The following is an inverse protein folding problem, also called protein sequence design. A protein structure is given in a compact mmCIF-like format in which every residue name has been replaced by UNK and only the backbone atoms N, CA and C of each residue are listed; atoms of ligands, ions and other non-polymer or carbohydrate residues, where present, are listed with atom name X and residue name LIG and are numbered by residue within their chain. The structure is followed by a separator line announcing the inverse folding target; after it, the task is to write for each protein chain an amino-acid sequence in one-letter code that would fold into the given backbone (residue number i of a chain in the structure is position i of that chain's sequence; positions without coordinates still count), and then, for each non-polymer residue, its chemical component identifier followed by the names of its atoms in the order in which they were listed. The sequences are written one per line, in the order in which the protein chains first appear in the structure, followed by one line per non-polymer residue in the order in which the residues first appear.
data_IF_262954522315
#
_entry.id   IF_262954522315
#
_cell.length_a   1.000
_cell.length_b   1.000
_cell.length_c   1.000
_cell.angle_alpha   90.00
_cell.angle_beta   90.00
_cell.angle_gamma   90.00
#
_symmetry.space_group_name_H-M   'P 1'
#
loop_
_entity.id
_entity.type
_entity.pdbx_description
1 polymer ?
#
# COMPACT_ATOMS: atom_id res chain seq x y z
N UNK A 1 -26.27 -11.92 0.06
CA UNK A 1 -25.36 -12.46 -0.77
C UNK A 1 -24.34 -13.20 0.40
N UNK A 2 -23.47 -14.54 -0.17
CA UNK A 2 -22.42 -15.46 0.31
C UNK A 2 -21.58 -15.12 0.68
N UNK A 3 -20.95 -16.03 1.37
CA UNK A 3 -19.55 -15.27 1.76
C UNK A 3 -18.86 -15.18 0.84
N UNK A 4 -18.40 -16.32 -0.29
CA UNK A 4 -17.64 -16.10 -1.47
C UNK A 4 -17.39 -14.74 -2.34
N UNK A 5 -19.32 -14.41 -2.79
CA UNK A 5 -19.75 -13.07 -3.28
C UNK A 5 -19.26 -11.75 -2.45
N UNK A 6 -19.34 -12.19 -1.15
CA UNK A 6 -18.93 -11.23 -0.33
C UNK A 6 -17.50 -10.49 -1.07
N UNK A 7 -16.19 -11.34 -1.53
CA UNK A 7 -15.00 -10.86 -1.97
C UNK A 7 -14.85 -10.18 -2.80
N UNK A 8 -15.94 -10.80 -3.76
CA UNK A 8 -15.94 -9.89 -4.94
C UNK A 8 -15.95 -8.43 -4.93
N UNK A 9 -14.62 -7.96 -5.95
CA UNK A 9 -14.98 -6.89 -6.75
C UNK A 9 -15.69 -6.40 -7.84
N UNK A 10 -16.85 -7.23 -8.29
CA UNK A 10 -17.07 -6.85 -9.72
C UNK A 10 -17.54 -5.43 -9.89
N UNK A 11 -17.56 -4.43 -11.02
CA UNK A 11 -17.74 -3.12 -10.83
C UNK A 11 -17.11 -1.94 -9.89
N UNK A 12 -16.11 -2.72 -9.14
CA UNK A 12 -15.50 -2.10 -8.72
C UNK A 12 -14.39 -1.29 -9.60
N UNK A 13 -14.14 0.31 -9.27
CA UNK A 13 -12.71 1.22 -9.76
C UNK A 13 -11.89 1.12 -8.40
N UNK A 14 -10.63 0.31 -8.57
CA UNK A 14 -9.99 0.39 -7.36
C UNK A 14 -8.42 1.00 -8.21
N UNK A 15 -7.76 2.33 -7.27
CA UNK A 15 -6.43 2.97 -7.43
C UNK A 15 -5.33 2.43 -6.06
N UNK A 16 -4.07 2.08 -7.16
CA UNK A 16 -2.86 1.39 -6.29
C UNK A 16 -1.75 2.26 -6.65
N UNK A 17 -1.58 2.78 -5.54
CA UNK A 17 -0.16 4.02 -6.22
C UNK A 17 0.83 2.79 -5.91
N UNK A 18 1.84 3.13 -6.52
CA UNK A 18 3.47 2.27 -6.39
C UNK A 18 2.74 0.59 -6.66
N UNK A 19 1.86 0.43 -7.66
CA UNK A 19 1.24 -0.92 -8.09
C UNK A 19 2.60 -1.61 -9.01
N UNK A 20 3.80 -0.22 -9.67
CA UNK A 20 4.46 -1.31 -9.92
C UNK A 20 5.94 -1.74 -9.39
N UNK A 21 5.58 -1.74 -7.97
CA UNK A 21 6.40 -2.21 -7.20
C UNK A 21 6.25 -3.45 -6.47
N UNK A 22 7.50 -4.07 -5.74
CA UNK A 22 7.34 -5.36 -4.93
C UNK A 22 5.91 -5.78 -4.50
N UNK A 23 5.44 -4.93 -3.15
CA UNK A 23 4.51 -5.19 -2.69
C UNK A 23 2.81 -4.92 -3.38
N UNK A 24 3.48 -3.66 -4.32
CA UNK A 24 2.18 -3.45 -5.31
C UNK A 24 1.96 -4.50 -6.01
N UNK A 25 2.54 -4.79 -6.84
CA UNK A 25 2.58 -6.16 -7.92
C UNK A 25 1.18 -6.98 -7.32
N UNK A 26 1.69 -7.90 -5.90
CA UNK A 26 1.07 -9.03 -5.43
C UNK A 26 -0.43 -8.10 -5.18
N UNK A 27 -0.55 -6.64 -4.46
CA UNK A 27 -1.83 -6.17 -4.24
C UNK A 27 -2.64 -5.96 -5.62
N UNK A 28 -2.02 -5.47 -6.72
CA UNK A 28 -2.85 -5.29 -8.12
C UNK A 28 -3.33 -6.55 -8.48
N UNK A 29 -2.81 -7.76 -8.28
CA UNK A 29 -3.05 -9.12 -8.99
C UNK A 29 -3.99 -9.50 -8.05
N UNK A 30 -3.78 -9.60 -6.65
CA UNK A 30 -5.35 -10.08 -6.16
C UNK A 30 -6.31 -9.50 -6.05
N UNK A 31 -6.54 -7.72 -6.04
CA UNK A 31 -7.49 -7.21 -6.62
C UNK A 31 -8.14 -7.25 -7.86
N UNK A 32 -6.91 -7.68 -8.49
CA UNK A 32 -7.80 -7.92 -10.38
C UNK A 32 -8.14 -9.78 -10.23
N UNK A 33 -7.91 -10.19 -9.52
CA UNK A 33 -8.69 -11.85 -9.60
C UNK A 33 -9.46 -11.52 -8.62
N UNK A 34 -10.36 -10.72 -8.02
CA UNK A 34 -11.20 -10.76 -7.37
C UNK A 34 -12.17 -10.09 -8.52
N UNK A 35 -12.15 -9.38 -9.57
CA UNK A 35 -12.51 -8.99 -10.36
C UNK A 35 -12.69 -7.67 -10.46
N UNK A 36 -11.28 -6.81 -9.36
CA UNK A 36 -11.51 -5.37 -9.79
C UNK A 36 -11.28 -4.80 -11.02
N UNK A 37 -11.74 -3.32 -11.49
CA UNK A 37 -11.09 -2.41 -12.39
C UNK A 37 -9.72 -1.81 -11.93
N UNK A 38 -8.42 -2.42 -12.10
CA UNK A 38 -7.46 -1.78 -11.43
C UNK A 38 -7.10 -0.38 -12.28
N UNK A 39 -6.57 0.70 -11.50
CA UNK A 39 -5.54 1.53 -11.70
C UNK A 39 -4.09 1.69 -10.92
N UNK A 40 -3.46 1.77 -11.74
CA UNK A 40 -1.79 1.61 -11.56
C UNK A 40 -1.09 3.15 -11.65
N UNK A 41 -0.68 4.07 -10.06
CA UNK A 41 -0.49 5.06 -10.58
C UNK A 41 0.86 5.04 -9.78
N UNK A 42 1.80 5.74 -10.44
CA UNK A 42 3.03 6.01 -9.91
C UNK A 42 3.62 7.22 -10.98
N UNK A 43 5.05 7.73 -10.56
CA UNK A 43 5.75 8.69 -10.94
C UNK A 43 6.20 8.42 -12.88
N UNK A 44 6.72 7.22 -12.81
CA UNK A 44 7.17 6.38 -14.16
C UNK A 44 5.32 6.00 -14.73
N UNK A 45 5.35 6.87 -15.59
CA UNK A 45 3.68 6.20 -16.20
C UNK A 45 4.27 4.87 -17.03
N UNK A 46 5.79 4.69 -17.98
CA UNK A 46 5.87 3.63 -18.84
C UNK A 46 6.09 2.80 -18.39
N UNK A 47 6.01 2.72 -16.91
CA UNK A 47 6.40 1.67 -16.69
C UNK A 47 5.54 1.01 -15.61
N UNK A 48 4.05 2.12 -15.49
CA UNK A 48 2.88 1.69 -15.52
C UNK A 48 2.21 0.61 -16.38
N UNK A 49 2.44 1.56 -17.77
CA UNK A 49 1.76 0.71 -18.93
C UNK A 49 2.30 -0.05 -19.05
N UNK A 50 3.37 -0.84 -18.83
CA UNK A 50 4.27 -1.96 -19.24
C UNK A 50 3.80 -3.13 -18.36
N UNK A 51 3.36 -2.86 -17.54
CA UNK A 51 2.89 -3.67 -15.98
C UNK A 51 1.17 -3.94 -16.53
N UNK A 52 0.43 -2.58 -16.71
CA UNK A 52 -1.37 -3.19 -17.39
C UNK A 52 -1.13 -3.68 -18.42
N UNK A 53 0.28 -3.71 -19.20
CA UNK A 53 -0.14 -4.57 -20.45
C UNK A 53 0.16 -6.04 -20.00
N UNK A 54 1.01 -6.16 -19.41
CA UNK A 54 0.98 -7.34 -18.69
C UNK A 54 0.16 -8.11 -18.19
N UNK A 55 -0.68 -7.41 -17.78
CA UNK A 55 -1.91 -7.67 -16.69
C UNK A 55 -2.86 -8.22 -17.52
N UNK A 56 -3.45 -7.28 -18.39
CA UNK A 56 -4.31 -7.00 -19.66
C UNK A 56 -4.00 -8.95 -20.41
N UNK A 57 -2.67 -9.06 -20.61
CA UNK A 57 -2.78 -10.05 -21.70
C UNK A 57 -3.00 -11.49 -20.65
N UNK A 58 -3.12 -11.52 -19.14
CA UNK A 58 -3.65 -12.41 -18.16
C UNK A 58 -5.25 -12.20 -18.14
N UNK A 59 -5.73 -11.59 -19.15
CA UNK A 59 -7.40 -11.10 -18.76
C UNK A 59 -7.67 -10.43 -17.79
N UNK A 60 -6.71 -9.79 -17.15
CA UNK A 60 -7.54 -8.52 -16.13
C UNK A 60 -7.54 -7.20 -16.46
N UNK A 61 -8.52 -6.60 -16.05
CA UNK A 61 -8.87 -5.18 -15.98
C UNK A 61 -8.16 -3.99 -15.45
N UNK A 62 -7.06 -4.07 -16.16
CA UNK A 62 -5.20 -2.77 -15.52
C UNK A 62 -5.33 -1.71 -16.52
N UNK A 63 -5.41 -0.87 -15.78
CA UNK A 63 -5.00 0.69 -16.46
C UNK A 63 -3.90 1.46 -15.58
N UNK A 64 -3.45 2.30 -16.76
CA UNK A 64 -1.69 2.74 -15.73
C UNK A 64 -2.00 4.32 -16.16
N UNK A 65 -2.10 5.13 -14.98
CA UNK A 65 -1.98 6.77 -14.80
C UNK A 65 -0.64 6.91 -14.32
N UNK A 66 -0.66 8.19 -14.16
CA UNK A 66 0.51 8.98 -13.59
C UNK A 66 0.15 9.77 -12.69
N UNK A 67 1.07 9.64 -11.38
CA UNK A 67 1.21 10.69 -10.50
C UNK A 67 2.61 10.62 -9.36
N UNK A 68 3.22 11.65 -9.26
CA UNK A 68 3.38 12.58 -8.26
C UNK A 68 2.74 13.10 -6.74
N UNK A 69 2.91 11.97 -6.11
CA UNK A 69 2.17 12.17 -4.99
C UNK A 69 2.42 13.56 -4.31
N UNK A 70 4.20 13.96 -4.46
CA UNK A 70 4.75 15.10 -3.89
C UNK A 70 4.19 16.48 -4.31
N UNK A 71 3.29 16.12 -5.32
CA UNK A 71 2.92 17.52 -6.28
C UNK A 71 1.30 17.34 -6.31
N UNK A 72 0.50 18.74 -5.62
CA UNK A 72 -0.54 18.70 -5.15
C UNK A 72 -1.43 18.86 -6.62
N UNK A 73 -0.61 19.55 -7.99
CA UNK A 73 -1.26 19.43 -9.18
C UNK A 73 -0.95 18.09 -9.62
N UNK A 74 -0.25 17.52 -9.51
CA UNK A 74 -0.29 16.14 -10.54
C UNK A 74 -1.20 15.28 -9.63
N UNK A 75 -1.54 15.16 -7.83
CA UNK A 75 -2.67 14.23 -7.22
C UNK A 75 -3.60 15.27 -7.67
N UNK A 76 -4.25 16.50 -8.21
CA UNK A 76 -5.52 16.87 -8.79
C UNK A 76 -5.76 16.56 -10.01
N UNK A 77 -4.81 16.63 -10.85
CA UNK A 77 -4.84 15.48 -12.13
C UNK A 77 -5.20 14.38 -12.29
N UNK A 78 -4.67 13.10 -11.47
CA UNK A 78 -5.00 12.12 -11.29
C UNK A 78 -6.38 11.84 -10.84
N UNK A 79 -6.73 12.93 -9.97
CA UNK A 79 -8.36 12.69 -9.37
C UNK A 79 -9.29 12.94 -10.49
N UNK A 80 -8.73 14.21 -11.54
CA UNK A 80 -9.78 14.75 -12.26
C UNK A 80 -9.78 13.74 -13.63
N UNK A 81 -8.13 12.81 -13.55
CA UNK A 81 -8.03 11.68 -15.27
C UNK A 81 -9.37 10.41 -14.52
N UNK A 82 -9.86 10.42 -13.05
CA UNK A 82 -9.96 8.85 -12.89
C UNK A 82 -11.51 9.41 -12.55
N UNK A 83 -11.88 10.41 -13.05
CA UNK A 83 -13.29 10.78 -12.74
C UNK A 83 -13.78 10.82 -14.06
N UNK A 84 -13.38 11.45 -15.20
CA UNK A 84 -13.41 11.91 -16.40
C UNK A 84 -13.40 10.24 -17.15
N UNK A 85 -12.37 9.10 -16.60
CA UNK A 85 -12.62 7.57 -17.54
C UNK A 85 -13.20 6.99 -16.86
N UNK A 86 -13.65 6.72 -15.77
CA UNK A 86 -14.27 5.58 -14.74
C UNK A 86 -15.65 5.79 -14.17
N UNK A 87 -15.97 7.66 -14.13
CA UNK A 87 -16.89 8.00 -13.44
C UNK A 87 -17.06 7.79 -11.74
N UNK A 88 -16.08 7.13 -11.33
CA UNK A 88 -16.07 6.86 -9.85
C UNK A 88 -14.51 6.37 -9.52
N UNK A 89 -14.47 6.06 -7.86
CA UNK A 89 -13.42 5.79 -7.50
C UNK A 89 -13.91 4.84 -6.21
N UNK A 90 -14.21 3.41 -5.77
CA UNK A 90 -14.51 2.76 -4.63
C UNK A 90 -13.84 2.34 -3.82
N UNK A 91 -12.56 2.09 -4.08
CA UNK A 91 -11.21 1.66 -3.05
C UNK A 91 -10.15 2.22 -3.74
N UNK A 92 -8.99 2.70 -2.33
CA UNK A 92 -7.59 3.17 -2.75
C UNK A 92 -6.63 2.78 -1.68
N UNK A 93 -5.56 2.21 -2.67
CA UNK A 93 -4.49 1.62 -1.49
C UNK A 93 -3.15 2.33 -1.89
N UNK A 94 -2.95 3.07 -0.75
CA UNK A 94 -2.25 3.86 -0.57
C UNK A 94 -0.92 3.64 -0.34
N UNK A 95 -0.03 2.60 -1.35
CA UNK A 95 1.27 1.70 -0.88
C UNK A 95 2.42 2.67 -1.61
N UNK A 96 2.52 3.74 -1.99
CA UNK A 96 3.29 4.43 -2.66
C UNK A 96 4.39 4.50 -1.52
N UNK A 97 5.75 4.65 -1.84
CA UNK A 97 6.70 5.17 -0.45
C UNK A 97 8.04 5.41 -1.27
N UNK A 98 8.56 7.15 -0.93
CA UNK A 98 9.53 7.38 -1.63
C UNK A 98 10.74 7.27 -0.47
N UNK A 99 11.79 6.67 -1.26
CA UNK A 99 13.28 6.19 0.16
C UNK A 99 14.15 7.64 -0.27
N UNK A 100 14.39 8.58 0.22
CA UNK A 100 15.18 9.47 -0.17
C UNK A 100 16.73 9.15 0.61
N UNK A 101 16.07 8.66 2.60
CA UNK A 101 17.24 8.16 3.18
C UNK A 101 17.61 6.93 2.85
N UNK A 102 18.95 6.86 3.01
CA UNK A 102 19.44 5.22 2.55
C UNK A 102 20.62 5.28 3.98
N UNK A 103 20.74 6.19 5.60
CA UNK A 103 20.99 5.63 6.30
C UNK A 103 20.80 6.40 6.89
N UNK A 104 21.12 6.46 8.75
CA UNK A 104 21.02 7.47 9.18
C UNK A 104 22.05 8.95 9.55
N UNK A 105 23.24 8.41 9.11
CA UNK A 105 23.84 9.48 8.77
C UNK A 105 23.75 10.58 7.43
N UNK A 106 22.83 10.38 6.41
CA UNK A 106 22.67 11.16 5.23
C UNK A 106 22.15 12.13 5.94
N UNK A 107 22.26 13.37 5.08
CA UNK A 107 22.00 15.02 5.50
C UNK A 107 20.79 14.83 5.83
N UNK A 108 20.12 16.25 6.94
CA UNK A 108 18.56 16.22 7.64
C UNK A 108 17.95 16.46 6.01
N UNK A 109 18.24 17.21 5.04
CA UNK A 109 17.14 17.85 4.20
C UNK A 109 16.88 16.29 3.43
N UNK A 110 17.46 14.95 3.17
CA UNK A 110 16.65 13.63 3.34
C UNK A 110 15.58 13.48 3.28
N UNK A 111 15.98 13.76 5.02
CA UNK A 111 14.68 13.34 5.77
C UNK A 111 13.46 14.03 5.77
N UNK A 112 13.81 15.58 5.07
CA UNK A 112 12.69 17.00 5.20
C UNK A 112 11.75 16.12 3.89
N UNK A 113 12.68 15.56 2.78
CA UNK A 113 12.09 15.48 1.43
C UNK A 113 11.23 14.18 1.64
N UNK A 114 11.82 13.03 2.71
CA UNK A 114 11.12 12.08 2.80
C UNK A 114 9.96 12.55 2.93
N UNK A 115 9.64 13.30 4.19
CA UNK A 115 8.48 13.59 4.86
C UNK A 115 7.61 14.59 4.07
N UNK A 116 7.92 14.98 3.30
CA UNK A 116 7.53 16.23 2.17
C UNK A 116 6.21 14.98 1.35
N UNK A 117 6.87 14.06 0.73
CA UNK A 117 6.53 13.04 0.20
C UNK A 117 5.58 11.92 0.23
N UNK A 118 5.96 10.93 1.71
CA UNK A 118 5.68 9.85 2.43
C UNK A 118 4.75 10.26 4.02
N UNK A 119 4.84 11.71 4.04
CA UNK A 119 3.52 12.10 5.24
C UNK A 119 2.99 13.36 4.54
N UNK A 120 3.15 14.25 3.91
CA UNK A 120 2.24 15.60 3.32
C UNK A 120 1.33 14.91 2.36
N UNK A 121 2.39 14.82 1.23
CA UNK A 121 2.01 13.70 0.01
C UNK A 121 0.89 12.82 0.27
N UNK A 122 1.70 12.11 1.05
CA UNK A 122 0.44 10.67 1.42
C UNK A 122 -1.30 11.25 1.96
N UNK A 123 -0.30 12.47 3.05
CA UNK A 123 -2.38 12.94 3.19
C UNK A 123 -3.20 13.69 2.12
N UNK A 124 -2.14 14.33 1.18
CA UNK A 124 -2.96 15.24 0.08
C UNK A 124 -3.44 13.74 -0.35
N UNK A 125 -3.16 13.06 -1.04
CA UNK A 125 -3.35 11.74 -1.51
C UNK A 125 -5.12 11.51 -1.13
N UNK A 126 -4.45 11.06 0.22
CA UNK A 126 -5.62 10.01 0.86
C UNK A 126 -6.83 11.56 1.44
N UNK A 127 -6.56 12.89 1.26
CA UNK A 127 -7.96 13.91 1.51
C UNK A 127 -8.78 13.49 0.10
N UNK A 128 -7.94 14.09 -1.22
CA UNK A 128 -8.09 13.76 -2.65
C UNK A 128 -9.25 12.51 -3.10
N UNK A 129 -8.59 11.50 -2.59
CA UNK A 129 -9.11 10.57 -2.90
C UNK A 129 -10.13 10.18 -2.44
N UNK A 130 -10.42 10.09 -0.79
CA UNK A 130 -11.55 10.09 0.23
C UNK A 130 -12.43 10.95 -0.24
N UNK A 131 -12.53 11.96 -1.24
CA UNK A 131 -13.16 13.37 -1.35
C UNK A 131 -14.13 11.99 -2.78
N UNK A 132 -13.28 11.35 -3.43
CA UNK A 132 -13.89 11.10 -4.77
C UNK A 132 -14.81 9.71 -4.18
N UNK A 133 -14.32 8.92 -3.54
CA UNK A 133 -14.90 7.80 -3.00
C UNK A 133 -15.81 8.69 -2.29
N UNK A 134 -15.83 9.38 -1.21
CA UNK A 134 -17.76 9.98 -0.84
C UNK A 134 -18.61 10.13 -1.70
N UNK A 135 -18.21 11.19 -3.14
CA UNK A 135 -18.83 11.25 -3.95
C UNK A 135 -19.34 10.17 -4.78
N UNK A 136 -18.63 9.25 -4.70
CA UNK A 136 -18.86 7.55 -5.46
C UNK A 136 -19.67 7.21 -4.70
N UNK A 137 -20.03 7.20 -3.46
CA UNK A 137 -21.52 6.58 -2.72
C UNK A 137 -20.65 5.60 -1.49
N UNK A 138 -19.10 6.07 -1.27
CA UNK A 138 -18.45 5.37 0.04
C UNK A 138 -17.55 4.54 -0.32
N UNK A 139 -17.02 3.75 -0.29
CA UNK A 139 -15.92 2.85 -0.07
C UNK A 139 -15.14 2.27 0.72
N UNK A 140 -13.69 1.97 0.48
CA UNK A 140 -12.45 1.51 1.31
C UNK A 140 -11.23 2.48 1.09
N UNK A 141 -10.46 3.12 1.83
CA UNK A 141 -8.92 3.38 1.80
C UNK A 141 -7.84 2.82 2.77
N UNK A 142 -7.01 1.90 2.05
CA UNK A 142 -5.80 0.67 2.44
C UNK A 142 -4.48 1.26 2.38
N UNK A 143 -4.57 1.68 3.65
CA UNK A 143 -2.67 2.13 3.81
C UNK A 143 -1.84 1.30 3.95
N UNK A 144 -1.17 1.10 3.59
CA UNK A 144 0.15 0.01 3.62
C UNK A 144 1.49 0.81 4.28
N UNK A 145 0.93 0.28 5.15
CA UNK A 145 2.23 0.44 6.87
C UNK A 145 3.37 -0.30 6.61
N UNK A 146 3.72 -0.54 7.46
CA UNK A 146 5.26 -1.78 7.20
C UNK A 146 5.32 -1.92 9.30
N UNK A 147 5.30 -3.43 9.64
CA UNK A 147 6.06 -3.75 11.08
C UNK A 147 6.69 -2.28 10.89
N UNK A 148 7.80 -2.23 10.89
CA UNK A 148 9.01 -1.09 10.72
C UNK A 148 7.85 0.16 11.64
N UNK A 149 6.90 0.72 11.35
CA UNK A 149 6.39 1.24 12.15
C UNK A 149 5.33 0.82 13.07
N UNK A 150 5.42 -0.52 13.64
CA UNK A 150 4.72 -0.33 14.70
C UNK A 150 6.33 -0.92 16.13
N UNK A 151 7.52 -1.63 15.38
CA UNK A 151 8.28 -2.14 16.15
C UNK A 151 9.59 -1.43 15.69
N UNK A 152 10.24 -1.36 16.49
CA UNK A 152 12.12 -1.31 16.53
C UNK A 152 12.76 -1.92 15.22
N UNK A 153 13.72 -1.76 14.73
CA UNK A 153 14.97 -2.30 13.80
C UNK A 153 15.55 -3.44 14.62
N UNK A 154 15.13 -4.86 14.47
CA UNK A 154 16.26 -5.98 15.49
C UNK A 154 17.47 -5.71 14.15
N UNK A 155 18.91 -4.99 14.52
CA UNK A 155 19.50 -5.12 13.45
C UNK A 155 20.51 -6.38 13.52
N UNK A 156 20.38 -7.45 14.20
CA UNK A 156 20.58 -8.61 14.25
C UNK A 156 20.86 -9.38 12.56
N UNK A 157 19.76 -8.81 12.19
CA UNK A 157 19.10 -9.22 10.96
C UNK A 157 20.16 -8.80 9.33
N UNK A 158 20.96 -8.30 9.75
CA UNK A 158 22.09 -7.34 8.90
C UNK A 158 23.13 -7.81 9.34
N UNK A 159 23.38 -8.47 10.34
CA UNK A 159 24.93 -9.23 10.96
C UNK A 159 25.43 -9.93 9.76
N UNK A 160 26.62 -9.56 9.54
CA UNK A 160 27.76 -10.24 8.31
C UNK A 160 27.05 -10.52 7.10
N UNK A 161 26.52 -9.03 6.91
CA UNK A 161 25.71 -8.66 5.62
C UNK A 161 26.21 -7.42 4.89
N UNK A 162 25.94 -7.23 3.47
CA UNK A 162 26.26 -5.92 3.09
C UNK A 162 25.27 -4.93 3.08
N UNK A 163 24.19 -5.38 3.28
CA UNK A 163 22.84 -4.79 3.56
C UNK A 163 22.74 -3.33 4.35
N UNK A 164 22.60 -2.50 4.31
CA UNK A 164 22.45 -1.26 4.67
C UNK A 164 21.39 -1.72 6.03
N UNK A 165 21.40 -0.36 7.47
CA UNK A 165 20.37 -0.80 7.89
C UNK A 165 19.65 0.12 7.35
N UNK A 166 17.96 -0.63 8.10
CA UNK A 166 16.69 0.18 7.10
C UNK A 166 17.17 2.03 8.09
N UNK A 167 16.40 3.04 7.07
CA UNK A 167 16.79 4.54 7.15
C UNK A 167 15.08 4.99 8.32
N UNK A 168 15.80 5.79 9.13
CA UNK A 168 14.64 6.34 10.41
C UNK A 168 13.54 6.86 10.01
N UNK A 169 13.89 7.83 8.67
CA UNK A 169 12.65 8.23 7.89
C UNK A 169 11.45 7.36 7.63
N UNK A 170 11.94 6.10 7.62
CA UNK A 170 10.84 4.93 6.97
C UNK A 170 10.12 4.68 8.20
N UNK A 171 10.85 4.66 9.37
CA UNK A 171 9.86 4.29 10.30
C UNK A 171 9.23 5.13 11.14
N UNK A 172 9.64 6.46 10.93
CA UNK A 172 8.36 7.72 11.25
C UNK A 172 7.63 7.58 10.49
N UNK A 173 7.27 8.08 9.37
CA UNK A 173 6.42 7.88 8.71
C UNK A 173 5.24 6.78 8.81
N UNK A 174 5.98 5.47 8.56
CA UNK A 174 5.08 3.96 8.83
C UNK A 174 4.18 4.44 9.99
N UNK A 175 5.31 4.75 11.38
CA UNK A 175 4.03 4.86 12.44
C UNK A 175 3.32 5.52 12.48
N UNK A 176 3.31 7.00 12.28
CA UNK A 176 2.53 8.23 11.69
C UNK A 176 0.89 7.44 10.97
N UNK A 177 1.42 6.88 9.59
CA UNK A 177 0.77 6.38 8.87
C UNK A 177 -0.68 5.18 10.11
N UNK A 178 -0.20 4.92 10.40
CA UNK A 178 -0.83 3.92 10.96
C UNK A 178 -1.68 4.46 12.21
N UNK A 179 -1.57 5.25 12.50
CA UNK A 179 -2.10 6.20 14.14
C UNK A 179 -3.35 7.41 12.77
N UNK A 180 -2.77 7.46 11.96
CA UNK A 180 -3.92 8.64 10.81
C UNK A 180 -4.70 7.46 10.20
N UNK A 181 -4.42 6.46 10.02
CA UNK A 181 -5.30 5.71 9.80
C UNK A 181 -6.30 5.57 10.66
N UNK A 182 -6.39 5.73 12.00
CA UNK A 182 -7.37 5.28 13.17
C UNK A 182 -8.28 7.12 13.10
N UNK A 183 -7.30 7.91 12.95
CA UNK A 183 -7.97 9.49 12.95
C UNK A 183 -8.88 9.48 11.44
N UNK A 184 -8.23 9.14 10.48
CA UNK A 184 -9.35 8.91 9.10
C UNK A 184 -10.59 8.07 9.11
N UNK A 185 -10.32 6.96 9.80
CA UNK A 185 -11.59 5.70 9.98
C UNK A 185 -13.10 6.57 10.87
N UNK A 186 -12.61 7.56 11.53
CA UNK A 186 -13.19 8.37 12.52
C UNK A 186 -13.88 9.69 11.72
N UNK A 187 -12.72 10.15 10.81
CA UNK A 187 -13.40 11.48 10.00
C UNK A 187 -14.22 11.10 8.94
N UNK A 188 -14.31 10.35 8.59
CA UNK A 188 -14.67 9.68 7.28
C UNK A 188 -15.89 8.54 8.08
N UNK A 189 -16.17 8.18 9.48
CA UNK A 189 -17.55 7.30 9.52
C UNK A 189 -18.73 7.73 9.19
N UNK A 190 -19.28 8.93 8.96
CA UNK A 190 -20.28 9.94 8.79
C UNK A 190 -20.18 9.77 6.60
N UNK A 191 -19.62 9.48 6.14
CA UNK A 191 -19.39 9.55 4.69
C UNK A 191 -19.41 7.73 3.75
N UNK A 192 -19.46 6.62 4.80
CA UNK A 192 -19.74 5.68 4.23
C UNK A 192 -18.22 5.08 4.01
N UNK A 193 -16.96 5.41 4.30
CA UNK A 193 -15.80 5.35 3.51
C UNK A 193 -15.34 4.44 5.19
N UNK A 194 -14.19 3.31 4.83
CA UNK A 194 -13.86 2.75 5.84
C UNK A 194 -12.15 2.73 5.72
N UNK A 195 -11.35 3.04 6.72
CA UNK A 195 -10.01 3.25 6.04
C UNK A 195 -9.06 2.28 7.60
N UNK A 196 -8.48 1.76 6.68
CA UNK A 196 -7.46 0.31 7.33
C UNK A 196 -6.11 0.35 7.29
N UNK A 197 -5.56 -0.06 7.67
CA UNK A 197 -3.99 -0.20 7.42
C UNK A 197 -3.63 -1.61 7.55
N UNK A 198 -2.89 -2.13 6.35
CA UNK A 198 -1.80 -3.78 6.62
C UNK A 198 -0.40 -3.18 6.76
N UNK A 199 -0.01 -3.51 7.81
CA UNK A 199 1.54 -3.77 8.46
C UNK A 199 2.46 -5.00 7.99
N UNK A 200 2.81 -5.24 6.77
CA UNK A 200 3.51 -6.48 6.33
C UNK A 200 4.93 -6.86 6.88
N UNK A 201 5.34 -7.74 7.01
CA UNK A 201 6.51 -7.80 7.05
C UNK A 201 7.47 -7.92 6.06
N UNK A 202 8.78 -8.56 6.33
CA UNK A 202 9.78 -8.41 4.89
C UNK A 202 9.20 -9.55 3.64
N UNK A 203 8.74 -9.01 2.53
CA UNK A 203 8.72 -9.75 1.70
C UNK A 203 10.17 -10.56 0.79
N UNK A 204 9.70 -11.40 0.34
CA UNK A 204 10.65 -12.56 -0.31
C UNK A 204 11.35 -11.50 -1.65
N UNK A 205 12.00 -11.46 -2.10
CA UNK A 205 12.55 -10.46 -3.10
C UNK A 205 14.15 -10.42 -3.38
N UNK A 206 14.68 -11.89 -3.17
CA UNK A 206 16.38 -12.22 -3.41
C UNK A 206 17.45 -11.59 -2.82
N UNK A 207 17.25 -11.23 -1.48
CA UNK A 207 17.88 -11.27 -0.36
C UNK A 207 18.78 -12.32 -0.24
N UNK A 208 20.36 -11.47 0.28
CA UNK A 208 21.46 -12.27 0.34
C UNK A 208 20.90 -13.76 1.53
N UNK A 209 21.46 -14.50 1.09
CA UNK A 209 21.53 -15.86 1.82
C UNK A 209 21.44 -15.67 3.49
N UNK A 210 22.77 -14.96 3.79
CA UNK A 210 23.00 -14.31 4.99
C UNK A 210 21.99 -14.04 5.90
N UNK A 211 21.19 -12.88 5.27
CA UNK A 211 19.92 -12.00 5.80
C UNK A 211 19.30 -13.16 5.86
N UNK A 212 18.27 -14.37 5.03
CA UNK A 212 17.46 -15.08 5.03
C UNK A 212 17.73 -15.89 6.04
N UNK A 213 18.62 -16.34 6.46
CA UNK A 213 19.14 -17.26 7.79
C UNK A 213 19.12 -16.40 9.19
N UNK A 214 19.77 -14.95 8.45
CA UNK A 214 19.09 -14.39 10.41
C UNK A 214 17.63 -13.92 10.53
N UNK A 215 17.20 -13.81 9.13
CA UNK A 215 15.62 -13.04 9.17
C UNK A 215 14.60 -14.38 9.74
N UNK A 216 14.73 -15.50 8.74
CA UNK A 216 13.36 -16.79 8.93
C UNK A 216 14.07 -17.45 10.40
N UNK A 217 14.40 -17.69 10.85
CA UNK A 217 15.14 -18.46 12.08
C UNK A 217 14.43 -17.68 12.91
N UNK A 218 14.20 -16.40 13.25
CA UNK A 218 13.15 -15.68 13.83
C UNK A 218 11.92 -15.81 13.67
N UNK A 219 11.07 -15.95 12.69
CA UNK A 219 9.75 -15.66 11.85
C UNK A 219 9.05 -17.43 12.28
N UNK A 220 8.32 -17.54 13.46
CA UNK A 220 7.64 -18.37 13.74
C UNK A 220 7.07 -19.58 12.33
N UNK A 221 6.58 -19.39 11.28
CA UNK A 221 6.50 -19.89 10.23
C UNK A 221 7.71 -20.02 9.37
N UNK A 222 8.97 -19.48 9.90
CA UNK A 222 10.03 -20.20 9.32
C UNK A 222 10.47 -19.45 8.00
N UNK A 223 9.65 -18.46 7.35
CA UNK A 223 10.12 -17.94 5.82
C UNK A 223 9.38 -16.28 5.96
N UNK A 224 10.25 -15.17 5.18
CA UNK A 224 9.66 -14.50 4.49
C UNK A 224 8.53 -14.53 3.90
N UNK A 225 7.26 -13.08 3.88
CA UNK A 225 6.27 -13.15 2.83
C UNK A 225 6.18 -13.26 1.14
N UNK A 226 5.72 -14.16 0.85
CA UNK A 226 5.69 -14.63 -0.51
C UNK A 226 4.61 -13.35 -0.90
N UNK A 227 4.63 -13.76 -2.67
CA UNK A 227 3.83 -13.17 -3.73
C UNK A 227 2.31 -13.09 -2.97
N UNK A 228 1.64 -14.08 -2.64
CA UNK A 228 0.29 -14.68 -2.39
C UNK A 228 -0.26 -14.22 -0.83
N UNK A 229 0.59 -14.35 0.26
CA UNK A 229 0.30 -13.72 1.25
C UNK A 229 -0.61 -12.69 1.40
N UNK A 230 -0.36 -11.16 1.25
CA UNK A 230 -1.15 -10.25 1.22
C UNK A 230 -2.33 -10.05 0.49
N UNK A 231 -2.45 -10.97 -0.64
CA UNK A 231 -4.04 -11.21 -1.44
C UNK A 231 -4.77 -10.91 -0.89
N UNK A 232 -5.09 -12.21 -0.09
CA UNK A 232 -6.13 -12.45 1.16
C UNK A 232 -6.77 -11.38 1.78
N UNK A 233 -5.97 -10.24 2.39
CA UNK A 233 -6.12 -9.37 3.27
C UNK A 233 -6.67 -7.78 3.12
N UNK A 234 -5.72 -7.90 1.42
CA UNK A 234 -6.13 -7.11 0.26
C UNK A 234 -7.70 -6.90 -0.22
N UNK A 235 -8.20 -8.02 -0.57
CA UNK A 235 -9.34 -8.47 -1.27
C UNK A 235 -10.31 -8.18 0.37
N UNK A 236 -9.97 -8.89 1.63
CA UNK A 236 -11.14 -8.35 2.65
C UNK A 236 -11.27 -7.04 3.11
N UNK A 237 -10.43 -6.66 2.81
CA UNK A 237 -10.15 -5.13 3.38
C UNK A 237 -11.06 -4.05 1.97
N UNK A 238 -10.74 -4.85 0.84
CA UNK A 238 -11.63 -3.74 -0.30
C UNK A 238 -12.90 -4.00 -0.23
N UNK A 239 -13.35 -5.24 0.05
CA UNK A 239 -14.63 -5.67 -0.34
C UNK A 239 -15.62 -5.89 0.90
N UNK A 240 -17.25 -6.19 0.36
CA UNK A 240 -18.28 -6.29 1.12
C UNK A 240 -17.57 -7.58 2.46
N UNK A 241 -16.39 -8.37 2.07
CA UNK A 241 -16.13 -8.85 3.15
C UNK A 241 -15.78 -8.33 4.39
N UNK A 242 -14.99 -7.31 4.32
CA UNK A 242 -14.61 -6.34 5.34
C UNK A 242 -15.07 -5.03 6.03
N UNK A 243 -16.38 -5.01 5.66
CA UNK A 243 -17.88 -3.94 5.59
C UNK A 243 -17.61 -3.91 7.02
N UNK A 244 -17.13 -5.04 8.15
CA UNK A 244 -17.34 -4.17 9.67
C UNK A 244 -15.87 -3.87 10.23
N UNK A 245 -14.77 -4.18 9.59
CA UNK A 245 -13.58 -3.30 9.70
C UNK A 245 -12.94 -1.64 9.32
N UNK A 246 -12.92 -1.30 10.06
CA UNK A 246 -12.60 0.13 10.10
C UNK A 246 -11.93 0.56 11.76
N UNK A 247 -10.91 1.60 10.72
CA UNK A 247 -9.74 1.89 11.95
C UNK A 247 -8.48 0.75 12.26
N UNK A 248 -8.54 -0.55 11.49
CA UNK A 248 -7.36 -1.01 12.89
C UNK A 248 -6.27 -1.43 11.48
N UNK A 249 -5.27 -1.89 12.06
CA UNK A 249 -3.66 -2.21 11.71
C UNK A 249 -3.37 -3.61 11.50
N UNK A 250 -3.71 -4.07 10.55
CA UNK A 250 -3.34 -5.61 10.38
C UNK A 250 -1.87 -6.37 9.97
N UNK A 251 -1.37 -6.47 11.33
CA UNK A 251 0.10 -6.54 11.00
C UNK A 251 0.28 -8.09 10.09
N UNK A 252 0.69 -8.15 9.71
CA UNK A 252 1.10 -9.04 8.54
C UNK A 252 2.95 -9.59 8.24
N UNK A 253 3.10 -10.55 9.43
CA UNK A 253 4.38 -10.51 9.40
C UNK A 253 5.52 -12.54 10.07
N UNK A 254 4.26 -13.11 9.53
CA UNK A 254 4.48 -14.65 10.00
C UNK A 254 4.82 -14.78 11.78
N UNK A 255 4.46 -14.19 12.20
CA UNK A 255 4.82 -13.74 13.87
C UNK A 255 6.26 -13.54 14.29
N UNK A 256 6.28 -13.14 13.53
CA UNK A 256 7.82 -12.29 13.59
C UNK A 256 7.72 -11.14 14.93
N UNK A 257 7.00 -10.90 15.43
CA UNK A 257 6.34 -9.84 16.36
C UNK A 257 5.86 -10.22 17.46
N UNK A 258 5.27 -11.63 17.84
CA UNK A 258 3.90 -12.38 18.51
C UNK A 258 4.47 -12.75 19.53
#
# INVERSE_FOLDING_TARGET
MNVIESFRLDGKVVLVTGGAGNYGQCIVEGLAEAGGSIIIASRNLEKNRAKAEAYKSKGFDVHAMQVDQGDHYSVMSLKKAILSEFGRLDVFVNNSVSRPMKSFDDPIENFAESMRINATGAMDMLREMADLIWKSGGGSIINIASMMGMFGPDLSNYDGTDMGIPSPDYFFHRAGLINLTRYLARVYAGKNIRVNCVSPGGLFNHQTERFLENYTQKVPLGRMAEHNDIKGVMVLLASEAGAYINGENILMDGGLNA
#
